data_IF_490528068458
#
_entry.id   IF_490528068458
#
_cell.length_a   1.000
_cell.length_b   1.000
_cell.length_c   1.000
_cell.angle_alpha   90.00
_cell.angle_beta   90.00
_cell.angle_gamma   90.00
#
_symmetry.space_group_name_H-M   'P 1'
#
loop_
_entity.id
_entity.type
_entity.pdbx_description
1 polymer ?
#
# COMPACT_ATOMS: atom_id res chain seq x y z
N UNK A 1 22.16 -9.23 26.25
CA UNK A 1 23.31 -7.77 27.34
C UNK A 1 23.80 -6.61 26.41
N UNK A 2 24.06 -5.43 27.04
CA UNK A 2 24.91 -4.71 26.37
C UNK A 2 25.83 -5.02 25.47
N UNK A 3 26.20 -4.67 24.37
CA UNK A 3 27.55 -4.87 23.20
C UNK A 3 29.12 -4.98 24.04
N UNK A 4 29.70 -6.25 24.39
CA UNK A 4 30.49 -5.93 25.19
C UNK A 4 31.94 -5.11 25.03
N UNK A 5 31.81 -5.63 23.46
CA UNK A 5 32.69 -4.30 22.93
C UNK A 5 32.19 -3.34 21.57
N UNK A 6 32.43 -2.18 22.08
CA UNK A 6 31.70 -0.87 21.48
C UNK A 6 32.98 -0.18 20.40
N UNK A 7 32.99 -1.14 19.21
CA UNK A 7 33.66 -0.88 17.54
C UNK A 7 32.71 0.30 16.72
N UNK A 8 33.95 1.26 16.32
CA UNK A 8 33.10 2.27 16.01
C UNK A 8 32.53 1.72 13.92
N UNK A 9 31.38 1.92 13.89
CA UNK A 9 30.35 1.48 13.58
C UNK A 9 29.87 0.03 13.42
N UNK A 10 29.97 -0.15 14.84
CA UNK A 10 28.91 -1.33 15.21
C UNK A 10 27.34 -1.11 15.74
N UNK A 11 26.51 -1.41 14.95
CA UNK A 11 25.24 -1.37 15.23
C UNK A 11 24.52 -2.46 15.99
N UNK A 12 23.31 -1.88 16.71
CA UNK A 12 22.55 -3.22 17.39
C UNK A 12 21.41 -3.58 16.22
N UNK A 13 21.24 -5.37 16.46
CA UNK A 13 20.18 -5.67 15.13
C UNK A 13 19.01 -6.13 16.61
N UNK A 14 17.59 -6.19 15.74
CA UNK A 14 16.60 -6.95 16.05
C UNK A 14 16.21 -7.51 14.50
N UNK A 15 15.68 -9.39 14.70
CA UNK A 15 15.16 -10.34 14.36
C UNK A 15 14.36 -10.83 14.64
N UNK A 16 12.72 -10.87 14.56
CA UNK A 16 12.03 -11.63 14.97
C UNK A 16 11.22 -12.59 13.89
N UNK A 17 11.63 -14.15 14.20
CA UNK A 17 11.55 -15.11 13.46
C UNK A 17 9.93 -15.24 13.46
N UNK A 18 9.39 -15.71 14.67
CA UNK A 18 8.06 -15.35 14.88
C UNK A 18 7.15 -14.52 15.64
N UNK A 19 5.83 -14.94 16.18
CA UNK A 19 5.65 -13.79 17.25
C UNK A 19 6.05 -14.14 18.45
N UNK A 20 6.78 -15.04 19.08
CA UNK A 20 7.63 -15.44 20.28
C UNK A 20 8.89 -15.32 20.40
N UNK A 21 9.44 -15.63 19.20
CA UNK A 21 11.00 -15.90 18.82
C UNK A 21 11.49 -14.45 18.36
N UNK A 22 12.56 -13.94 19.15
CA UNK A 22 13.34 -12.79 18.83
C UNK A 22 14.43 -12.90 18.98
N UNK A 23 15.41 -12.78 17.96
CA UNK A 23 16.96 -12.63 18.46
C UNK A 23 17.09 -11.07 18.43
N UNK A 24 18.13 -10.83 19.10
CA UNK A 24 18.86 -9.17 19.40
C UNK A 24 20.23 -9.51 19.61
N UNK A 25 21.08 -8.57 18.98
CA UNK A 25 23.05 -8.66 19.15
C UNK A 25 23.39 -7.38 18.80
N UNK A 26 24.38 -7.70 18.61
CA UNK A 26 25.08 -6.88 17.63
C UNK A 26 25.90 -7.25 16.54
N UNK A 27 26.04 -6.71 15.53
CA UNK A 27 26.43 -6.84 13.99
C UNK A 27 27.60 -7.62 14.03
N UNK A 28 28.67 -7.39 14.63
CA UNK A 28 30.04 -7.95 15.06
C UNK A 28 30.09 -9.21 15.95
N UNK A 29 29.01 -9.78 16.34
CA UNK A 29 28.36 -10.96 17.36
C UNK A 29 28.91 -11.88 16.50
N UNK A 30 29.58 -12.95 17.05
CA UNK A 30 29.88 -14.44 16.66
C UNK A 30 29.36 -15.26 15.58
N UNK A 31 27.39 -14.98 15.72
CA UNK A 31 26.82 -15.15 14.27
C UNK A 31 26.71 -14.12 13.27
N UNK A 32 27.57 -14.00 12.50
CA UNK A 32 28.03 -13.34 11.49
C UNK A 32 26.80 -13.13 10.46
N UNK A 33 26.10 -13.87 10.18
CA UNK A 33 25.47 -14.22 8.67
C UNK A 33 23.91 -14.08 9.62
N UNK A 34 23.09 -14.24 10.62
CA UNK A 34 21.52 -14.08 11.38
C UNK A 34 21.12 -13.15 10.20
N UNK A 35 21.62 -12.16 9.96
CA UNK A 35 20.93 -10.82 9.36
C UNK A 35 21.35 -10.75 7.79
N UNK A 36 21.88 -11.61 7.30
CA UNK A 36 22.11 -11.46 5.44
C UNK A 36 20.90 -11.76 4.69
N UNK A 37 20.16 -12.84 5.12
CA UNK A 37 19.29 -12.48 4.25
C UNK A 37 17.81 -12.64 5.15
N UNK A 38 17.75 -11.86 6.68
CA UNK A 38 16.51 -11.67 7.17
C UNK A 38 16.33 -10.33 7.54
N UNK A 39 15.25 -9.96 8.09
CA UNK A 39 14.40 -8.68 7.80
C UNK A 39 15.13 -7.73 9.20
N UNK A 40 16.31 -8.13 9.41
CA UNK A 40 17.13 -6.92 10.81
C UNK A 40 16.62 -6.09 10.52
N UNK A 41 16.16 -5.29 11.97
CA UNK A 41 15.81 -3.66 12.18
C UNK A 41 17.15 -3.53 12.61
N UNK A 42 18.03 -2.64 12.60
CA UNK A 42 19.22 -1.97 12.76
C UNK A 42 19.32 -0.67 13.67
N UNK A 43 19.78 -0.41 14.56
CA UNK A 43 19.89 0.78 15.58
C UNK A 43 21.00 1.03 15.97
N UNK A 44 21.83 2.51 16.37
CA UNK A 44 22.69 2.79 16.81
C UNK A 44 22.78 3.04 18.31
N UNK A 45 21.67 3.56 18.92
CA UNK A 45 21.97 3.72 20.29
C UNK A 45 22.19 3.10 21.27
N UNK A 46 22.31 2.87 23.19
CA UNK A 46 22.48 1.84 23.65
C UNK A 46 21.01 1.66 23.86
N UNK A 47 21.16 0.19 24.09
CA UNK A 47 19.73 -0.54 24.06
C UNK A 47 18.37 -0.04 23.07
N UNK A 48 18.81 0.56 21.90
CA UNK A 48 17.80 0.71 20.89
C UNK A 48 16.79 -0.76 20.03
N UNK A 49 17.49 -1.71 20.56
CA UNK A 49 16.72 -2.90 19.41
C UNK A 49 15.67 -3.64 20.58
N UNK A 50 14.93 -2.77 21.33
CA UNK A 50 14.06 -3.18 22.24
C UNK A 50 12.60 -3.16 21.74
N UNK A 51 12.63 -2.92 20.32
CA UNK A 51 11.19 -2.91 19.93
C UNK A 51 10.57 -4.17 19.98
N UNK A 52 9.26 -4.09 19.86
CA UNK A 52 8.20 -5.24 20.32
C UNK A 52 7.88 -6.09 18.84
N UNK A 53 7.97 -7.71 19.21
CA UNK A 53 8.21 -8.61 18.05
C UNK A 53 7.02 -8.34 16.89
N UNK A 54 5.41 -7.96 17.29
CA UNK A 54 4.81 -7.66 16.26
C UNK A 54 4.73 -5.84 16.26
N UNK A 55 4.46 -5.61 15.02
CA UNK A 55 4.37 -4.38 14.65
C UNK A 55 3.14 -3.80 14.35
N UNK A 56 1.99 -2.41 14.33
CA UNK A 56 1.22 -1.85 13.66
C UNK A 56 1.75 -1.99 12.31
N UNK A 57 0.80 -2.60 11.09
CA UNK A 57 0.81 -2.85 9.76
C UNK A 57 0.60 -1.47 9.38
N UNK A 58 1.60 -0.88 8.49
CA UNK A 58 1.39 0.47 7.76
C UNK A 58 1.06 0.34 6.38
N UNK A 59 0.81 -0.60 5.84
CA UNK A 59 0.38 -0.39 4.44
C UNK A 59 -0.95 -0.66 4.29
N UNK A 60 -1.66 -0.19 3.08
CA UNK A 60 -3.25 0.17 2.88
C UNK A 60 -3.14 -0.71 1.91
N UNK A 61 -4.27 -1.10 1.26
CA UNK A 61 -4.59 -2.00 0.38
C UNK A 61 -6.31 -1.86 -0.15
N UNK A 62 -6.57 -1.66 -1.46
CA UNK A 62 -8.27 -1.72 -1.67
C UNK A 62 -8.57 -3.35 -0.98
N UNK A 63 -9.77 -3.22 0.02
CA UNK A 63 -10.43 -4.07 0.76
C UNK A 63 -11.70 -4.26 0.51
N UNK A 64 -12.54 -5.13 -0.15
CA UNK A 64 -13.61 -5.73 -0.57
C UNK A 64 -13.88 -7.25 -0.53
N UNK A 65 -14.99 -8.19 -0.32
CA UNK A 65 -15.62 -8.97 -0.45
C UNK A 65 -16.42 -9.19 -1.74
N UNK A 66 -16.62 -8.13 -2.40
CA UNK A 66 -17.55 -8.27 -3.72
C UNK A 66 -16.57 -7.09 -4.61
N UNK A 67 -16.45 -7.20 -6.09
CA UNK A 67 -16.08 -6.56 -6.70
C UNK A 67 -16.80 -5.03 -6.79
N UNK A 68 -18.33 -5.13 -6.69
CA UNK A 68 -19.09 -3.81 -6.80
C UNK A 68 -18.61 -3.00 -5.56
N UNK A 69 -17.97 -3.70 -4.62
CA UNK A 69 -18.08 -2.56 -3.07
C UNK A 69 -16.56 -2.10 -3.43
N UNK A 70 -15.60 -2.42 -4.85
CA UNK A 70 -14.55 -1.46 -4.75
C UNK A 70 -14.32 -0.88 -6.03
N UNK A 71 -14.82 -1.49 -7.08
CA UNK A 71 -14.99 -1.06 -8.58
C UNK A 71 -14.58 -0.03 -8.40
N UNK A 72 -13.44 0.75 -9.21
CA UNK A 72 -12.73 1.69 -9.30
C UNK A 72 -12.26 2.41 -8.66
N UNK A 73 -12.02 1.92 -6.93
CA UNK A 73 -11.53 2.34 -5.85
C UNK A 73 -9.42 3.09 -5.97
N UNK A 74 -9.40 4.21 -5.64
CA UNK A 74 -8.09 4.71 -5.59
C UNK A 74 -7.08 4.59 -4.40
N UNK A 75 -8.27 4.52 -3.26
CA UNK A 75 -7.41 4.67 -1.51
C UNK A 75 -7.99 3.43 -1.22
N UNK A 76 -7.18 2.67 -0.57
CA UNK A 76 -7.40 1.86 0.47
C UNK A 76 -7.60 1.89 1.72
N UNK A 77 -8.06 0.64 2.39
CA UNK A 77 -7.90 1.22 4.17
C UNK A 77 -6.40 0.19 4.60
N UNK A 78 -6.12 0.27 6.19
CA UNK A 78 -4.85 0.12 6.19
C UNK A 78 -5.17 -1.41 6.78
N UNK A 79 -4.15 -2.43 6.53
CA UNK A 79 -4.15 -3.55 6.80
C UNK A 79 -4.89 -3.48 8.00
N UNK A 80 -5.14 -5.10 8.62
CA UNK A 80 -5.74 -5.18 10.36
C UNK A 80 -4.53 -5.87 10.81
N UNK A 81 -3.93 -6.79 10.47
CA UNK A 81 -3.25 -7.66 11.23
C UNK A 81 -1.60 -7.02 11.28
N UNK A 82 -1.03 -6.94 12.31
CA UNK A 82 0.25 -6.39 12.69
C UNK A 82 1.08 -7.52 11.95
N UNK A 83 2.45 -7.15 11.55
CA UNK A 83 3.45 -7.86 11.35
C UNK A 83 4.34 -7.98 12.10
N UNK A 84 5.30 -9.20 11.85
CA UNK A 84 6.35 -9.59 12.46
C UNK A 84 7.36 -8.23 11.73
N UNK A 85 8.26 -7.82 12.99
CA UNK A 85 9.36 -6.65 12.85
C UNK A 85 10.48 -6.84 11.66
N UNK A 86 10.20 -5.46 11.20
CA UNK A 86 10.88 -5.58 9.63
C UNK A 86 10.17 -6.42 8.42
N UNK A 87 9.15 -6.81 8.30
CA UNK A 87 8.32 -6.93 7.38
C UNK A 87 7.12 -5.80 6.85
N UNK A 88 7.26 -6.14 5.66
CA UNK A 88 6.13 -5.11 5.04
C UNK A 88 5.12 -6.25 4.22
N UNK A 89 3.55 -5.61 4.33
CA UNK A 89 2.57 -6.41 3.86
C UNK A 89 2.62 -6.68 2.07
N UNK A 90 1.71 -7.13 1.86
CA UNK A 90 1.41 -6.62 -0.08
C UNK A 90 -0.09 -6.87 0.10
N UNK A 91 -0.38 -6.10 -0.88
CA UNK A 91 -2.22 -6.75 -1.65
C UNK A 91 -1.89 -7.65 -2.62
N UNK A 92 -3.58 -7.96 -2.25
CA UNK A 92 -4.06 -9.22 -3.07
C UNK A 92 -5.78 -8.83 -3.79
N UNK A 93 -5.55 -9.38 -5.22
CA UNK A 93 -6.82 -9.96 -5.97
C UNK A 93 -7.23 -10.64 -6.16
N UNK A 94 -8.45 -11.63 -5.85
CA UNK A 94 -8.75 -12.39 -6.19
C UNK A 94 -9.97 -12.86 -7.31
N UNK A 95 -9.85 -13.45 -8.29
CA UNK A 95 -10.66 -13.25 -9.38
C UNK A 95 -11.39 -14.64 -9.93
N UNK A 96 -12.39 -14.44 -10.50
CA UNK A 96 -13.49 -15.86 -10.59
C UNK A 96 -12.69 -16.37 -12.01
N UNK A 97 -12.78 -15.19 -12.88
CA UNK A 97 -12.26 -15.67 -13.97
C UNK A 97 -11.08 -14.54 -14.65
N UNK A 98 -10.32 -14.61 -15.68
CA UNK A 98 -9.03 -13.58 -15.72
C UNK A 98 -10.26 -12.45 -15.84
N UNK A 99 -9.87 -11.23 -15.63
CA UNK A 99 -10.24 -9.73 -15.31
C UNK A 99 -11.62 -9.99 -14.48
N UNK A 100 -11.92 -10.51 -14.18
CA UNK A 100 -13.33 -10.26 -13.13
C UNK A 100 -12.83 -10.20 -11.64
N UNK A 101 -12.76 -9.62 -11.11
CA UNK A 101 -12.30 -9.88 -9.38
C UNK A 101 -13.69 -10.01 -8.91
N UNK A 102 -13.23 -11.19 -7.63
CA UNK A 102 -14.65 -11.37 -6.31
C UNK A 102 -14.24 -10.29 -5.39
N UNK A 103 -12.98 -10.70 -4.88
CA UNK A 103 -12.17 -9.96 -3.62
C UNK A 103 -11.14 -9.29 -3.94
N UNK A 104 -10.82 -8.21 -2.98
CA UNK A 104 -9.57 -7.60 -2.74
C UNK A 104 -9.24 -7.79 -1.00
N UNK A 105 -7.80 -7.06 -0.99
CA UNK A 105 -7.45 -7.07 0.33
C UNK A 105 -6.17 -7.00 0.53
N UNK A 106 -5.69 -7.19 1.99
CA UNK A 106 -3.78 -7.35 2.07
C UNK A 106 -4.08 -8.97 2.35
N UNK A 107 -2.56 -9.21 1.73
CA UNK A 107 -2.10 -10.75 2.15
C UNK A 107 -2.01 -11.16 3.85
N UNK A 108 -1.59 -10.08 4.65
CA UNK A 108 -1.43 -10.37 6.07
C UNK A 108 -2.84 -10.69 6.37
N UNK A 109 -3.90 -10.22 6.09
CA UNK A 109 -5.25 -10.60 6.36
C UNK A 109 -6.40 -12.23 6.21
N UNK A 110 -5.41 -12.79 5.37
CA UNK A 110 -5.65 -14.31 4.31
C UNK A 110 -5.20 -15.10 5.64
N UNK A 111 -6.20 -16.09 5.54
CA UNK A 111 -6.02 -17.98 6.15
C UNK A 111 -5.02 -18.45 5.04
N UNK A 112 -4.49 -19.28 5.34
CA UNK A 112 -3.45 -20.07 4.84
C UNK A 112 -4.16 -20.89 3.84
N UNK A 113 -5.60 -21.50 3.81
CA UNK A 113 -6.68 -22.21 3.33
C UNK A 113 -6.96 -21.25 2.23
N UNK A 114 -6.70 -20.04 2.18
CA UNK A 114 -7.29 -19.02 1.08
C UNK A 114 -5.97 -18.83 -0.65
N UNK A 115 -7.25 -19.42 -1.73
CA UNK A 115 -6.78 -19.58 -3.00
C UNK A 115 -5.26 -18.81 -3.37
N UNK A 116 -5.42 -17.30 -2.57
CA UNK A 116 -4.09 -16.33 -3.02
C UNK A 116 -2.87 -17.10 -2.00
N UNK A 117 -2.90 -17.85 -0.95
CA UNK A 117 -1.73 -18.49 -0.25
C UNK A 117 -1.60 -19.68 -1.18
N UNK A 118 -2.06 -20.41 -1.89
CA UNK A 118 -2.07 -21.76 -2.28
C UNK A 118 -1.54 -21.49 -3.92
N UNK A 119 -0.97 -20.48 -4.22
CA UNK A 119 -0.61 -19.84 -5.61
C UNK A 119 -1.49 -20.31 -6.78
N UNK A 120 -2.91 -19.82 -6.21
CA UNK A 120 -3.69 -19.63 -7.53
C UNK A 120 -3.70 -19.11 -8.99
N UNK A 121 -3.59 -19.91 -10.07
CA UNK A 121 -3.67 -18.79 -10.80
C UNK A 121 -4.68 -17.56 -11.27
N UNK A 122 -5.81 -17.58 -9.97
CA UNK A 122 -6.71 -16.58 -10.36
C UNK A 122 -6.69 -15.69 -8.75
N UNK A 123 -5.16 -15.44 -8.47
CA UNK A 123 -4.21 -14.82 -7.77
C UNK A 123 -3.38 -13.73 -8.15
N UNK A 124 -3.64 -12.17 -7.79
CA UNK A 124 -2.34 -11.88 -8.56
C UNK A 124 -2.71 -10.73 -6.85
N UNK A 125 -1.21 -10.67 -6.26
CA UNK A 125 -0.36 -10.15 -5.98
C UNK A 125 0.95 -8.98 -5.92
N UNK A 126 0.63 -7.85 -5.23
CA UNK A 126 1.41 -6.62 -5.45
C UNK A 126 2.23 -6.22 -4.23
N UNK A 127 2.93 -5.76 -4.36
CA UNK A 127 3.92 -5.12 -3.07
C UNK A 127 4.79 -4.06 -3.46
N UNK A 128 5.18 -3.40 -4.18
CA UNK A 128 5.41 -1.87 -5.15
C UNK A 128 5.32 -1.10 -4.16
N UNK A 129 4.36 -0.76 -3.94
CA UNK A 129 3.03 0.49 -3.41
C UNK A 129 2.34 0.06 -2.71
N UNK A 130 2.03 0.93 -1.66
CA UNK A 130 0.33 1.32 -1.21
C UNK A 130 -0.79 0.68 -2.25
N UNK A 131 -1.55 0.29 -2.29
CA UNK A 131 -2.90 0.26 -2.57
C UNK A 131 -3.03 -0.22 -4.23
N UNK A 132 -1.85 -0.78 -4.26
CA UNK A 132 -1.39 -1.41 -5.87
C UNK A 132 -2.35 -2.23 -6.32
N UNK A 133 -3.14 -2.95 -5.36
CA UNK A 133 -4.50 -3.29 -6.24
C UNK A 133 -5.60 -2.58 -6.47
N UNK A 134 -5.48 -1.32 -6.61
CA UNK A 134 -6.51 -0.21 -7.75
C UNK A 134 -7.35 -0.71 -8.73
N UNK A 135 -8.30 -0.16 -8.72
CA UNK A 135 -9.35 -0.56 -9.87
C UNK A 135 -8.49 0.25 -10.76
N UNK A 136 -9.13 -0.13 -12.21
CA UNK A 136 -9.05 0.42 -13.61
C UNK A 136 -10.23 1.63 -13.71
N UNK A 137 -10.49 2.65 -14.05
CA UNK A 137 -11.15 3.33 -14.38
C UNK A 137 -10.93 4.09 -15.88
N UNK A 138 -12.43 4.48 -16.51
CA UNK A 138 -12.71 5.48 -17.96
C UNK A 138 -13.08 6.58 -17.65
N UNK A 139 -11.55 7.30 -17.25
CA UNK A 139 -11.83 9.28 -16.78
C UNK A 139 -11.96 10.09 -17.73
N UNK A 140 -12.86 11.58 -18.03
CA UNK A 140 -12.72 12.01 -18.45
C UNK A 140 -11.30 13.33 -18.58
N UNK A 141 -10.73 13.17 -18.99
CA UNK A 141 -9.74 14.32 -18.74
C UNK A 141 -9.14 15.62 -19.76
N UNK A 142 -9.32 16.56 -18.83
CA UNK A 142 -9.80 18.18 -20.24
C UNK A 142 -9.49 19.29 -18.59
N UNK A 143 -9.28 20.11 -19.18
CA UNK A 143 -9.08 21.51 -17.98
C UNK A 143 -9.67 22.76 -18.44
N UNK A 144 -10.89 23.13 -18.02
CA UNK A 144 -11.46 25.02 -18.36
C UNK A 144 -10.55 25.76 -18.88
N UNK A 145 -9.42 25.90 -18.33
CA UNK A 145 -8.31 26.88 -19.10
C UNK A 145 -8.39 26.78 -19.89
N UNK A 146 -8.14 25.55 -20.81
CA UNK A 146 -7.53 25.60 -21.98
C UNK A 146 -8.78 24.30 -23.18
N UNK A 147 -9.56 24.44 -22.59
CA UNK A 147 -11.05 23.94 -23.32
C UNK A 147 -12.40 24.24 -22.23
N UNK A 148 -12.79 25.13 -22.60
CA UNK A 148 -13.93 25.62 -22.52
C UNK A 148 -15.05 24.42 -22.35
N UNK A 149 -15.28 23.62 -23.02
CA UNK A 149 -16.01 22.22 -23.08
C UNK A 149 -15.80 21.18 -22.17
N UNK A 150 -14.73 21.56 -20.96
CA UNK A 150 -14.63 20.81 -19.83
C UNK A 150 -15.75 21.02 -18.93
N UNK A 151 -16.13 22.26 -18.66
CA UNK A 151 -17.17 22.59 -17.40
C UNK A 151 -18.13 21.95 -17.94
N UNK A 152 -18.91 21.76 -18.94
CA UNK A 152 -20.13 21.09 -18.91
C UNK A 152 -20.12 19.26 -19.70
N UNK A 153 -19.11 19.06 -19.84
CA UNK A 153 -18.59 17.88 -20.71
C UNK A 153 -19.59 17.69 -21.72
N UNK A 154 -19.08 18.57 -22.99
CA UNK A 154 -19.37 18.50 -24.11
C UNK A 154 -19.08 17.20 -24.92
N UNK A 155 -19.48 16.85 -26.34
CA UNK A 155 -19.02 15.87 -27.20
C UNK A 155 -17.88 16.64 -27.79
N UNK A 156 -16.37 15.44 -26.92
CA UNK A 156 -15.04 16.73 -27.09
C UNK A 156 -14.04 16.11 -25.88
N UNK A 157 -14.49 15.99 -24.84
CA UNK A 157 -13.83 15.43 -24.31
C UNK A 157 -13.29 14.13 -23.89
N UNK A 158 -11.55 14.12 -23.76
CA UNK A 158 -11.04 12.45 -24.33
C UNK A 158 -11.45 11.91 -22.97
N UNK A 159 -11.54 10.41 -23.07
CA UNK A 159 -11.58 9.65 -22.31
C UNK A 159 -9.94 8.88 -22.03
N UNK A 160 -9.57 8.67 -20.74
CA UNK A 160 -8.27 8.35 -20.66
C UNK A 160 -8.39 6.75 -19.53
N UNK A 161 -8.07 5.91 -20.01
CA UNK A 161 -7.40 4.87 -18.68
C UNK A 161 -6.93 5.28 -17.08
N UNK A 162 -7.21 5.03 -16.56
CA UNK A 162 -6.88 5.53 -15.06
C UNK A 162 -6.63 4.53 -14.22
N UNK A 163 -5.30 4.34 -13.57
CA UNK A 163 -5.30 3.63 -12.53
C UNK A 163 -6.08 4.13 -11.10
N UNK A 164 -7.06 3.96 -10.94
CA UNK A 164 -8.61 4.27 -9.59
C UNK A 164 -9.55 4.97 -10.31
N UNK A 165 -9.63 6.12 -9.27
CA UNK A 165 -10.47 6.64 -9.36
C UNK A 165 -10.68 8.00 -10.51
N UNK A 166 -11.92 8.60 -10.93
CA UNK A 166 -11.91 9.94 -11.70
C UNK A 166 -11.97 10.67 -10.28
N UNK A 167 -11.23 11.89 -10.89
CA UNK A 167 -11.18 13.25 -9.69
C UNK A 167 -11.60 14.25 -10.74
N UNK A 168 -13.00 14.78 -10.27
CA UNK A 168 -13.20 16.14 -10.81
C UNK A 168 -12.85 17.19 -9.85
N UNK A 169 -11.91 18.59 -9.81
CA UNK A 169 -11.60 19.32 -9.14
C UNK A 169 -11.96 20.45 -9.40
N UNK A 170 -13.06 22.06 -8.94
CA UNK A 170 -13.43 22.70 -9.50
C UNK A 170 -12.93 24.00 -8.27
N UNK A 171 -11.62 24.76 -8.90
CA UNK A 171 -10.89 25.76 -8.16
C UNK A 171 -10.49 27.00 -9.22
N UNK A 172 -11.29 27.70 -9.63
CA UNK A 172 -11.53 28.85 -10.19
C UNK A 172 -11.66 28.74 -11.83
N UNK A 173 -11.14 26.88 -12.12
CA UNK A 173 -11.63 26.35 -12.79
C UNK A 173 -12.35 25.14 -13.11
N UNK A 174 -12.97 24.26 -13.62
CA UNK A 174 -12.52 22.74 -13.59
C UNK A 174 -11.50 21.96 -14.83
N UNK A 175 -11.15 21.06 -13.67
CA UNK A 175 -10.07 20.00 -14.21
C UNK A 175 -10.56 18.72 -13.92
N UNK A 176 -10.48 17.60 -14.90
CA UNK A 176 -11.08 16.40 -14.64
C UNK A 176 -10.05 15.60 -15.19
N UNK A 177 -9.34 14.53 -14.76
CA UNK A 177 -8.22 13.21 -14.88
C UNK A 177 -8.89 12.41 -13.92
N UNK A 178 -7.62 11.51 -13.93
CA UNK A 178 -7.82 10.39 -12.97
C UNK A 178 -6.69 11.19 -11.96
N UNK A 179 -7.30 10.37 -10.57
CA UNK A 179 -7.04 10.88 -9.20
C UNK A 179 -5.72 11.13 -8.95
N UNK A 180 -4.69 10.10 -9.57
CA UNK A 180 -3.23 10.09 -9.62
C UNK A 180 -2.54 11.15 -10.76
N UNK A 181 -3.22 11.97 -10.91
CA UNK A 181 -2.97 13.02 -12.10
C UNK A 181 -3.03 14.48 -11.26
N UNK A 182 -3.41 14.32 -10.18
CA UNK A 182 -3.49 15.29 -8.80
C UNK A 182 -2.48 15.57 -7.56
N UNK A 183 -2.40 16.11 -7.01
CA UNK A 183 -1.61 16.30 -6.04
C UNK A 183 -2.32 15.19 -4.74
N UNK A 184 -1.38 14.77 -4.16
CA UNK A 184 -1.97 14.36 -3.17
C UNK A 184 -2.74 14.86 -1.94
N UNK A 185 -2.19 16.59 -1.76
CA UNK A 185 -2.96 16.92 -0.83
C UNK A 185 -4.59 17.65 -1.37
N UNK A 186 -4.32 17.58 -2.45
CA UNK A 186 -5.55 18.20 -3.47
C UNK A 186 -6.68 17.18 -3.27
N UNK A 187 -6.50 15.89 -3.30
CA UNK A 187 -6.75 14.56 -3.26
C UNK A 187 -7.22 14.29 -1.52
N UNK A 188 -6.67 14.13 -0.88
CA UNK A 188 -6.81 13.95 0.52
C UNK A 188 -7.93 15.19 0.93
N UNK A 189 -7.75 16.49 0.63
CA UNK A 189 -9.20 17.65 1.14
C UNK A 189 -9.68 17.29 -0.03
N UNK A 190 -10.20 16.14 -0.67
CA UNK A 190 -11.12 16.18 -1.98
C UNK A 190 -12.36 15.48 -0.99
N UNK A 191 -12.43 14.23 -0.39
CA UNK A 191 -13.30 13.54 0.52
C UNK A 191 -14.35 14.40 1.13
N UNK A 192 -13.83 15.68 2.01
CA UNK A 192 -14.12 17.17 2.43
C UNK A 192 -15.26 17.80 1.80
N UNK A 193 -14.77 17.82 0.26
CA UNK A 193 -14.84 19.22 -0.50
C UNK A 193 -16.37 19.33 -1.24
N UNK A 194 -17.17 20.45 -1.13
CA UNK A 194 -18.31 20.53 -2.05
C UNK A 194 -17.90 21.38 -3.49
N UNK A 195 -16.64 21.30 -3.58
CA UNK A 195 -15.82 22.21 -5.10
C UNK A 195 -15.00 21.01 -5.57
N UNK A 196 -15.33 19.43 -4.87
CA UNK A 196 -14.58 18.49 -6.11
C UNK A 196 -15.27 17.16 -5.80
N UNK A 197 -15.35 16.30 -6.59
CA UNK A 197 -15.63 14.67 -6.15
C UNK A 197 -14.82 13.64 -6.71
N UNK A 198 -14.74 12.92 -6.32
CA UNK A 198 -13.79 11.10 -6.82
C UNK A 198 -14.79 10.20 -6.80
#
# INVERSE_FOLDING_TARGET
EPCPIYKDGQQCYTYAEDDSKVYRGCTDDTEPHLCDDKPCEFCKTRGCNDHETMVPNTWTCIQCSRNSECDGMAFGQRCTKDLLLGRSDSCYTQYHSPGVPIEKGCVSDLSESHPCMQDSPNCEICSEENDCNRGEALCYKCNSKTDDDCSEILNGSTLTECKGECMTLVDDYTERGCVEDFPVESVANCENSELCDV
#
